data_IF_439287650057
#
_entry.id   IF_439287650057
#
_cell.length_a   1.000
_cell.length_b   1.000
_cell.length_c   1.000
_cell.angle_alpha   90.00
_cell.angle_beta   90.00
_cell.angle_gamma   90.00
#
_symmetry.space_group_name_H-M   'P 1'
#
loop_
_entity.id
_entity.type
_entity.pdbx_description
1 polymer ?
#
# COMPACT_ATOMS: atom_id res chain seq x y z
N UNK A 1 -43.38 12.30 1.68
CA UNK A 1 -43.01 10.79 1.59
C UNK A 1 -41.89 10.83 1.06
N UNK A 2 -40.56 11.33 1.51
CA UNK A 2 -39.21 11.23 0.53
C UNK A 2 -38.64 9.27 0.61
N UNK A 3 -38.98 8.68 -0.53
CA UNK A 3 -38.67 7.47 -0.79
C UNK A 3 -37.11 7.30 -1.03
N UNK A 4 -36.61 7.11 0.29
CA UNK A 4 -35.27 6.75 -0.05
C UNK A 4 -34.90 5.42 -0.78
N UNK A 5 -34.88 5.91 -2.07
CA UNK A 5 -34.14 5.09 -2.64
C UNK A 5 -33.41 4.57 -2.29
N UNK A 6 -33.02 3.05 -2.08
CA UNK A 6 -32.63 2.09 -1.46
C UNK A 6 -31.62 1.97 -2.97
N UNK A 7 -29.83 2.83 -2.32
CA UNK A 7 -28.62 2.87 -3.24
C UNK A 7 -28.27 1.70 -3.30
N UNK A 8 -29.02 1.36 -4.63
CA UNK A 8 -28.72 -0.49 -5.37
C UNK A 8 -26.94 -0.25 -5.57
N UNK A 9 -26.68 -1.15 -5.19
CA UNK A 9 -25.30 -1.66 -5.52
C UNK A 9 -24.26 -1.83 -7.08
N UNK A 10 -23.68 -1.22 -7.40
CA UNK A 10 -23.28 -0.71 -8.84
C UNK A 10 -22.94 -2.46 -9.36
N UNK A 11 -22.82 -2.49 -10.56
CA UNK A 11 -22.35 -3.90 -11.24
C UNK A 11 -20.52 -3.78 -11.64
N UNK A 12 -20.14 -4.51 -11.08
CA UNK A 12 -19.14 -5.23 -10.79
C UNK A 12 -18.43 -4.46 -9.01
N UNK A 13 -19.18 -4.35 -8.12
CA UNK A 13 -19.10 -4.10 -6.74
C UNK A 13 -18.48 -5.27 -5.87
N UNK A 14 -19.21 -7.02 -6.41
CA UNK A 14 -18.84 -8.13 -5.39
C UNK A 14 -17.05 -8.14 -6.13
N UNK A 15 -17.07 -8.38 -7.28
CA UNK A 15 -15.58 -8.54 -8.04
C UNK A 15 -14.72 -7.48 -6.98
N UNK A 16 -15.03 -6.29 -7.56
CA UNK A 16 -13.79 -5.17 -6.71
C UNK A 16 -14.31 -5.41 -5.18
N UNK A 17 -14.79 -5.88 -4.28
CA UNK A 17 -14.90 -5.77 -2.93
C UNK A 17 -13.91 -7.14 -2.78
N UNK A 18 -14.05 -8.03 -3.77
CA UNK A 18 -13.43 -9.54 -3.79
C UNK A 18 -11.86 -9.20 -4.26
N UNK A 19 -11.78 -8.04 -5.36
CA UNK A 19 -10.35 -8.03 -5.52
C UNK A 19 -9.40 -7.12 -4.36
N UNK A 20 -10.26 -6.26 -3.29
CA UNK A 20 -10.12 -5.48 -2.39
C UNK A 20 -9.29 -6.07 -0.88
N UNK A 21 -10.10 -7.51 -0.84
CA UNK A 21 -9.72 -8.46 0.21
C UNK A 21 -8.22 -9.13 -0.21
N UNK A 22 -8.16 -9.37 -1.62
CA UNK A 22 -7.36 -10.30 -1.90
C UNK A 22 -5.67 -9.54 -2.61
N UNK A 23 -5.86 -8.19 -2.72
CA UNK A 23 -5.12 -7.38 -2.53
C UNK A 23 -4.86 -6.80 -1.01
N UNK A 24 -5.47 -7.05 0.28
CA UNK A 24 -4.75 -7.43 1.65
C UNK A 24 -4.16 -8.04 1.74
N UNK A 25 -4.23 -9.45 1.24
CA UNK A 25 -3.96 -10.84 1.61
C UNK A 25 -2.62 -10.49 0.82
N UNK A 26 -2.20 -9.64 -0.48
CA UNK A 26 -1.02 -9.96 -1.42
C UNK A 26 -0.13 -8.94 -0.71
N UNK A 27 -0.69 -7.90 -0.52
CA UNK A 27 0.31 -6.97 0.85
C UNK A 27 0.97 -7.47 2.03
N UNK A 28 -0.09 -8.46 2.56
CA UNK A 28 0.66 -9.41 3.91
C UNK A 28 1.64 -10.00 3.73
N UNK A 29 1.30 -11.06 2.73
CA UNK A 29 2.09 -11.90 2.08
C UNK A 29 3.07 -11.56 1.66
N UNK A 30 3.61 -10.44 0.51
CA UNK A 30 4.48 -9.69 0.34
C UNK A 30 5.94 -9.01 1.54
N UNK A 31 4.81 -8.62 2.44
CA UNK A 31 5.44 -7.89 3.93
C UNK A 31 6.01 -9.54 4.47
N UNK A 32 5.37 -10.41 4.81
CA UNK A 32 5.88 -11.45 5.42
C UNK A 32 7.21 -12.27 4.73
N UNK A 33 7.04 -12.33 3.43
CA UNK A 33 8.31 -13.01 2.45
C UNK A 33 9.57 -11.85 2.59
N UNK A 34 9.07 -10.54 2.38
CA UNK A 34 10.37 -9.54 2.89
C UNK A 34 11.23 -9.70 4.16
N UNK A 35 9.82 -9.89 5.37
CA UNK A 35 10.26 -9.59 6.48
C UNK A 35 10.95 -10.84 7.20
N UNK A 36 10.84 -12.00 6.54
CA UNK A 36 11.75 -13.25 6.55
C UNK A 36 12.42 -13.79 6.06
N UNK A 37 12.90 -12.61 5.15
CA UNK A 37 14.42 -12.50 4.49
C UNK A 37 14.02 -13.86 3.42
N UNK A 38 12.61 -14.13 2.96
CA UNK A 38 12.63 -14.95 1.60
C UNK A 38 12.15 -14.12 0.28
N UNK A 39 12.64 -12.94 -0.11
CA UNK A 39 12.67 -11.99 -0.92
C UNK A 39 13.63 -12.68 -1.97
N UNK A 40 14.17 -13.57 -2.24
CA UNK A 40 15.27 -14.27 -3.06
C UNK A 40 15.23 -16.22 -2.75
N UNK A 41 14.15 -16.34 -2.12
CA UNK A 41 14.03 -17.37 -2.16
C UNK A 41 13.65 -18.39 -3.27
N UNK A 42 13.36 -17.74 -4.31
CA UNK A 42 13.61 -18.28 -6.05
C UNK A 42 14.61 -17.41 -6.50
N UNK A 43 15.91 -18.15 -7.08
CA UNK A 43 16.76 -17.02 -7.87
C UNK A 43 16.14 -16.62 -9.51
N UNK A 44 15.17 -17.13 -9.98
CA UNK A 44 13.89 -16.86 -10.92
C UNK A 44 13.49 -16.52 -10.66
N UNK A 45 12.63 -16.01 -12.02
CA UNK A 45 10.94 -15.63 -12.13
C UNK A 45 10.43 -15.96 -13.34
N UNK A 46 9.24 -16.64 -13.80
CA UNK A 46 8.31 -16.73 -12.93
C UNK A 46 8.00 -18.01 -12.24
N UNK A 47 9.05 -18.57 -11.87
CA UNK A 47 8.76 -20.06 -11.40
C UNK A 47 9.95 -19.88 -10.40
N UNK A 48 10.22 -21.31 -10.00
CA UNK A 48 11.34 -21.01 -8.72
C UNK A 48 12.75 -22.77 -9.18
N UNK A 49 13.83 -21.90 -9.07
CA UNK A 49 14.85 -22.47 -10.09
C UNK A 49 14.83 -23.85 -10.87
N UNK A 50 14.01 -22.92 -12.50
CA UNK A 50 13.44 -23.37 -12.95
C UNK A 50 12.61 -24.42 -13.23
N UNK A 51 11.57 -24.17 -12.00
CA UNK A 51 10.75 -25.03 -12.09
C UNK A 51 9.40 -24.37 -11.67
N UNK A 52 8.32 -24.87 -12.06
CA UNK A 52 6.70 -23.94 -11.87
C UNK A 52 6.76 -23.98 -10.59
N UNK A 53 7.00 -24.57 -9.34
CA UNK A 53 6.89 -24.16 -8.18
C UNK A 53 8.48 -24.55 -7.35
N UNK A 54 8.50 -24.63 -5.97
CA UNK A 54 9.77 -25.10 -5.42
C UNK A 54 10.11 -26.56 -5.41
N UNK A 55 11.11 -26.50 -5.90
CA UNK A 55 11.47 -28.53 -6.10
C UNK A 55 11.92 -28.87 -4.53
N UNK A 56 10.98 -30.13 -4.30
CA UNK A 56 10.57 -30.41 -3.12
C UNK A 56 10.97 -32.19 -3.26
N UNK A 57 12.00 -32.42 -4.45
CA UNK A 57 12.72 -33.64 -3.76
C UNK A 57 14.05 -33.52 -4.68
N UNK A 58 14.48 -34.56 -3.99
CA UNK A 58 16.49 -34.32 -3.66
C UNK A 58 16.86 -34.41 -4.94
N UNK A 59 16.37 -35.34 -6.08
CA UNK A 59 16.80 -35.19 -7.00
C UNK A 59 16.50 -33.63 -7.90
N UNK A 60 15.52 -33.14 -7.68
CA UNK A 60 15.20 -31.79 -8.34
C UNK A 60 15.71 -30.90 -7.18
N UNK A 61 16.02 -30.49 -6.43
CA UNK A 61 17.08 -30.08 -5.95
C UNK A 61 18.40 -29.83 -5.85
N UNK A 62 18.97 -31.13 -6.60
CA UNK A 62 20.50 -31.60 -6.78
C UNK A 62 20.34 -30.91 -8.27
N UNK A 63 19.59 -30.57 -9.09
CA UNK A 63 19.64 -29.91 -10.21
C UNK A 63 19.34 -28.72 -9.85
N UNK A 64 18.41 -28.42 -9.40
CA UNK A 64 18.33 -26.74 -8.72
C UNK A 64 19.54 -26.19 -8.43
N UNK A 65 20.38 -26.84 -7.55
CA UNK A 65 21.39 -26.23 -7.26
C UNK A 65 23.15 -26.12 -8.21
N UNK A 66 22.77 -27.33 -9.12
CA UNK A 66 23.58 -27.85 -10.23
C UNK A 66 23.34 -25.99 -11.33
N UNK A 67 22.32 -25.74 -11.37
CA UNK A 67 21.51 -24.44 -11.78
C UNK A 67 21.93 -23.27 -11.66
N UNK A 68 21.94 -22.93 -10.22
CA UNK A 68 21.71 -21.73 -9.43
C UNK A 68 22.73 -22.18 -7.83
N UNK A 69 24.30 -22.42 -8.48
CA UNK A 69 24.83 -22.42 -7.82
C UNK A 69 25.51 -21.47 -6.59
N UNK A 70 25.10 -20.54 -6.82
CA UNK A 70 25.23 -19.35 -5.86
C UNK A 70 24.24 -18.77 -5.00
N UNK A 71 23.00 -20.14 -5.41
CA UNK A 71 21.79 -19.75 -4.74
C UNK A 71 21.29 -20.84 -3.79
N UNK A 72 21.91 -21.54 -2.34
CA UNK A 72 21.24 -22.83 -2.34
C UNK A 72 20.05 -22.94 -1.49
N UNK A 73 18.92 -24.39 -2.07
CA UNK A 73 17.91 -24.08 -2.10
C UNK A 73 16.90 -24.34 -0.68
N UNK A 74 16.88 -23.06 -0.59
CA UNK A 74 15.84 -23.23 1.10
C UNK A 74 14.46 -23.34 0.84
N UNK A 75 13.67 -24.76 1.03
CA UNK A 75 12.56 -25.04 0.61
C UNK A 75 11.61 -24.15 1.06
N UNK A 76 11.79 -24.05 2.37
CA UNK A 76 10.41 -22.89 2.88
C UNK A 76 10.63 -21.48 2.89
N UNK A 77 11.65 -20.65 2.22
CA UNK A 77 11.44 -19.44 1.41
C UNK A 77 11.44 -19.27 0.76
N UNK A 78 11.61 -20.51 -0.51
CA UNK A 78 10.79 -20.75 -1.67
C UNK A 78 9.14 -20.75 -1.39
N UNK A 79 8.77 -21.50 -0.59
CA UNK A 79 7.46 -21.33 -0.62
C UNK A 79 6.44 -19.86 -0.02
N UNK A 80 7.16 -19.35 0.39
CA UNK A 80 6.92 -17.95 0.94
C UNK A 80 6.89 -17.43 -0.14
N UNK A 81 7.85 -17.30 -0.99
CA UNK A 81 7.84 -16.09 -2.19
C UNK A 81 7.02 -16.90 -3.30
N UNK A 82 6.59 -17.77 -3.78
CA UNK A 82 5.93 -18.82 -4.50
C UNK A 82 4.15 -18.29 -4.29
N UNK A 83 3.90 -18.53 -2.69
CA UNK A 83 2.68 -18.23 -2.16
C UNK A 83 2.50 -16.73 -2.86
N UNK A 84 3.00 -15.87 -2.38
CA UNK A 84 3.05 -14.55 -2.39
C UNK A 84 2.67 -14.42 -4.22
N UNK A 85 3.69 -14.95 -4.81
CA UNK A 85 3.50 -14.49 -6.06
C UNK A 85 1.78 -15.07 -6.97
N UNK A 86 1.89 -16.52 -6.41
CA UNK A 86 0.44 -17.39 -6.79
C UNK A 86 -0.80 -16.33 -6.93
N UNK A 87 -0.68 -15.88 -5.39
CA UNK A 87 -1.77 -14.56 -4.74
C UNK A 87 -1.59 -13.52 -5.76
N UNK A 88 -0.34 -12.64 -5.87
CA UNK A 88 -0.18 -12.24 -6.88
C UNK A 88 -1.28 -12.13 -8.18
N UNK A 89 -0.44 -13.02 -9.12
CA UNK A 89 -1.19 -13.81 -10.02
C UNK A 89 -2.47 -13.96 -10.26
N UNK A 90 -3.09 -14.57 -9.36
CA UNK A 90 -4.71 -13.93 -8.80
C UNK A 90 -5.50 -13.38 -9.33
N UNK A 91 -4.79 -12.69 -8.18
CA UNK A 91 -5.34 -10.82 -7.90
C UNK A 91 -5.41 -9.79 -9.36
N UNK A 92 -4.20 -10.01 -10.21
CA UNK A 92 -4.11 -9.77 -11.68
C UNK A 92 -4.71 -10.35 -12.43
N UNK A 93 -5.34 -11.84 -12.44
CA UNK A 93 -6.43 -12.08 -12.75
C UNK A 93 -7.96 -11.54 -12.89
N UNK A 94 -8.19 -11.44 -11.72
CA UNK A 94 -9.56 -10.95 -10.78
C UNK A 94 -9.49 -9.43 -11.35
N UNK A 95 -7.97 -8.47 -11.52
CA UNK A 95 -8.30 -6.94 -11.74
C UNK A 95 -8.65 -7.32 -13.40
N UNK A 96 -7.65 -8.02 -13.92
CA UNK A 96 -8.17 -7.94 -15.56
C UNK A 96 -9.75 -8.27 -15.79
N UNK A 97 -10.35 -8.97 -14.88
CA UNK A 97 -11.80 -9.44 -15.38
C UNK A 97 -12.64 -8.35 -15.05
N UNK A 98 -11.99 -7.35 -14.06
CA UNK A 98 -12.79 -6.02 -13.49
C UNK A 98 -12.51 -5.29 -14.74
N UNK A 99 -11.19 -4.92 -15.23
CA UNK A 99 -11.32 -4.22 -16.86
C UNK A 99 -12.16 -4.53 -17.66
N UNK A 100 -11.82 -6.13 -18.26
CA UNK A 100 -13.01 -6.23 -19.38
C UNK A 100 -14.85 -5.78 -18.95
N UNK A 101 -15.07 -6.29 -17.63
CA UNK A 101 -16.26 -6.21 -17.26
C UNK A 101 -16.59 -4.43 -17.37
N UNK A 102 -15.66 -3.58 -16.98
CA UNK A 102 -15.83 -2.23 -17.13
C UNK A 102 -15.81 -1.77 -19.03
N UNK A 103 -15.37 -2.21 -19.64
CA UNK A 103 -14.80 -2.58 -20.65
C UNK A 103 -16.16 -2.69 -21.54
N UNK A 104 -17.03 -3.85 -21.19
CA UNK A 104 -18.29 -4.28 -21.94
C UNK A 104 -19.45 -3.34 -21.35
N UNK A 105 -19.27 -2.70 -20.22
CA UNK A 105 -20.33 -2.10 -19.66
C UNK A 105 -19.92 -0.42 -19.72
N UNK A 106 -19.67 -0.18 -20.81
CA UNK A 106 -18.61 1.40 -20.84
C UNK A 106 -20.04 2.38 -21.46
N UNK A 107 -20.98 1.74 -22.17
CA UNK A 107 -22.26 2.52 -22.55
C UNK A 107 -23.31 3.05 -21.16
N UNK A 108 -23.19 2.00 -19.96
CA UNK A 108 -23.93 2.27 -18.85
C UNK A 108 -23.49 3.48 -18.03
N UNK A 109 -24.90 4.64 -17.72
CA UNK A 109 -23.90 5.64 -17.04
C UNK A 109 -23.36 5.51 -16.16
N UNK A 110 -22.82 6.19 -15.54
CA UNK A 110 -21.91 5.88 -13.92
C UNK A 110 -21.61 5.28 -13.55
N UNK A 111 -21.01 4.81 -14.82
CA UNK A 111 -19.94 3.55 -14.49
C UNK A 111 -18.46 3.85 -14.69
N UNK A 112 -18.08 3.42 -13.62
CA UNK A 112 -16.45 3.82 -13.96
C UNK A 112 -15.68 2.94 -14.79
N UNK A 113 -15.02 3.68 -15.85
CA UNK A 113 -13.87 2.76 -16.71
C UNK A 113 -12.65 3.21 -16.50
N UNK A 114 -12.45 4.85 -16.47
CA UNK A 114 -10.46 4.71 -16.27
C UNK A 114 -10.10 4.16 -15.05
N UNK A 115 -11.06 4.12 -13.76
CA UNK A 115 -10.03 3.40 -12.60
C UNK A 115 -9.78 1.54 -12.79
N UNK A 116 -10.56 0.93 -13.47
CA UNK A 116 -10.40 -0.41 -13.84
C UNK A 116 -9.05 -0.33 -14.48
N UNK A 117 -9.04 0.49 -15.29
CA UNK A 117 -7.79 0.51 -16.32
C UNK A 117 -6.41 1.02 -15.88
N UNK A 118 -6.61 1.98 -14.99
CA UNK A 118 -5.45 2.12 -14.59
C UNK A 118 -4.78 1.32 -13.80
N UNK A 119 -6.03 0.64 -13.00
CA UNK A 119 -5.43 -0.95 -12.04
C UNK A 119 -5.28 -1.74 -12.09
N UNK A 120 -5.61 -2.16 -13.96
CA UNK A 120 -4.91 -3.33 -14.66
C UNK A 120 -3.53 -2.58 -15.31
N UNK A 121 -3.23 -1.31 -15.67
CA UNK A 121 -2.07 -1.06 -16.19
C UNK A 121 -1.23 -0.86 -15.09
N UNK A 122 -1.79 -0.28 -14.09
CA UNK A 122 -0.72 -0.58 -12.87
C UNK A 122 -0.25 -1.84 -11.73
N UNK A 123 -0.91 -2.86 -12.02
CA UNK A 123 -1.02 -4.07 -11.92
C UNK A 123 0.07 -4.88 -12.91
N UNK A 124 0.16 -4.57 -13.95
CA UNK A 124 1.35 -5.02 -14.99
C UNK A 124 2.48 -4.73 -14.66
N UNK A 125 2.93 -3.09 -14.40
CA UNK A 125 3.78 -3.09 -13.85
C UNK A 125 4.24 -3.38 -12.79
N UNK A 126 3.50 -3.82 -11.43
CA UNK A 126 3.83 -4.58 -10.37
C UNK A 126 4.22 -5.86 -10.68
N UNK A 127 4.08 -6.86 -11.79
CA UNK A 127 4.36 -7.87 -12.07
C UNK A 127 5.85 -7.84 -12.47
N UNK A 128 6.15 -6.68 -13.28
CA UNK A 128 7.31 -6.37 -14.05
C UNK A 128 8.63 -5.64 -12.89
N UNK A 129 7.50 -5.18 -11.83
CA UNK A 129 8.50 -4.67 -10.45
C UNK A 129 8.93 -6.01 -9.15
N UNK A 130 8.11 -6.86 -9.35
CA UNK A 130 7.82 -8.29 -8.55
C UNK A 130 9.22 -8.91 -9.44
N UNK A 131 9.27 -8.91 -10.69
CA UNK A 131 10.44 -9.65 -11.78
C UNK A 131 11.81 -9.01 -11.10
N UNK A 132 11.99 -7.71 -11.10
CA UNK A 132 12.96 -6.83 -11.07
C UNK A 132 13.44 -6.87 -9.35
N UNK A 133 12.58 -6.91 -8.32
CA UNK A 133 12.91 -7.46 -7.14
C UNK A 133 13.19 -8.77 -6.80
N UNK A 134 13.61 -9.47 -7.48
CA UNK A 134 14.26 -10.96 -7.61
C UNK A 134 15.79 -10.79 -8.76
N UNK A 135 15.56 -10.66 -9.92
CA UNK A 135 16.38 -10.32 -11.40
C UNK A 135 17.21 -8.94 -10.87
N UNK A 136 16.98 -8.26 -9.60
CA UNK A 136 18.04 -6.89 -9.22
C UNK A 136 18.38 -7.92 -8.20
N UNK A 137 18.45 -8.54 -7.24
CA UNK A 137 19.03 -9.27 -6.06
C UNK A 137 18.60 -8.00 -5.15
N UNK A 138 17.26 -7.88 -4.74
CA UNK A 138 16.65 -7.05 -3.83
C UNK A 138 16.85 -5.43 -4.00
N UNK A 139 17.77 -4.72 -4.78
CA UNK A 139 18.08 -3.90 -5.22
C UNK A 139 16.78 -2.42 -4.76
N UNK A 140 17.11 -1.97 -3.27
CA UNK A 140 16.60 -0.94 -2.63
C UNK A 140 15.18 0.05 -3.17
N UNK A 141 15.85 0.38 -4.34
CA UNK A 141 14.73 1.15 -5.26
C UNK A 141 13.82 0.71 -6.00
N UNK A 142 13.67 -0.86 -6.02
CA UNK A 142 12.74 -1.43 -7.04
C UNK A 142 12.04 -2.05 -5.80
N UNK A 143 12.75 -2.68 -4.50
CA UNK A 143 11.73 -3.18 -3.08
C UNK A 143 10.78 -1.73 -3.36
N UNK A 144 11.29 -0.70 -2.91
CA UNK A 144 10.34 0.31 -2.18
C UNK A 144 9.79 0.83 -3.25
N UNK A 145 9.82 0.58 -4.89
CA UNK A 145 8.69 1.28 -5.53
C UNK A 145 7.70 -0.12 -5.86
N UNK A 146 8.35 -1.60 -5.74
CA UNK A 146 7.28 -2.27 -5.89
C UNK A 146 6.26 -2.64 -3.97
N UNK A 147 6.46 -2.17 -3.16
CA UNK A 147 6.35 -2.07 -1.81
C UNK A 147 4.90 -0.47 -2.70
N UNK A 148 5.31 0.75 -3.14
CA UNK A 148 4.13 2.03 -2.88
C UNK A 148 3.51 1.66 -4.03
N UNK A 149 4.00 0.42 -4.69
CA UNK A 149 3.08 0.00 -6.34
C UNK A 149 2.01 -0.32 -5.70
N UNK A 150 2.06 -1.82 -4.85
CA UNK A 150 1.40 -2.66 -4.21
C UNK A 150 0.39 -2.17 -3.16
N UNK A 151 0.36 -0.78 -2.71
CA UNK A 151 -0.14 -0.02 -1.97
C UNK A 151 -1.08 0.36 -2.38
N UNK A 152 -0.67 1.43 -3.65
CA UNK A 152 -1.32 2.01 -4.70
C UNK A 152 -2.61 1.29 -5.78
N UNK A 153 -1.89 -0.31 -5.78
CA UNK A 153 -3.12 -1.45 -6.27
C UNK A 153 -4.36 -1.07 -5.22
N UNK A 154 -3.83 -1.43 -4.15
CA UNK A 154 -4.65 -1.65 -3.12
C UNK A 154 -6.08 -0.21 -2.89
N UNK A 155 -5.20 0.76 -2.42
CA UNK A 155 -6.28 2.27 -2.68
C UNK A 155 -6.91 2.53 -3.58
N UNK A 156 -6.44 2.02 -4.68
CA UNK A 156 -7.05 2.10 -5.97
C UNK A 156 -8.46 1.27 -5.99
N UNK A 157 -8.51 -0.27 -5.74
CA UNK A 157 -9.03 -1.21 -5.96
C UNK A 157 -10.48 -0.56 -4.56
N UNK A 158 -9.60 -0.39 -3.83
CA UNK A 158 -10.69 0.10 -2.04
C UNK A 158 -11.68 1.47 -2.93
N UNK A 159 -10.94 1.94 -3.75
CA UNK A 159 -11.64 3.55 -4.19
C UNK A 159 -12.61 2.69 -4.65
N UNK A 160 -12.23 1.81 -6.03
CA UNK A 160 -13.28 1.63 -6.70
C UNK A 160 -14.47 0.52 -6.09
N UNK A 161 -14.27 0.38 -5.04
CA UNK A 161 -14.90 -0.57 -4.12
C UNK A 161 -15.71 0.43 -3.52
N UNK A 162 -15.28 1.54 -3.11
CA UNK A 162 -16.45 2.76 -2.31
C UNK A 162 -16.95 3.22 -3.36
N UNK A 163 -16.91 3.56 -4.59
CA UNK A 163 -17.71 4.11 -5.69
C UNK A 163 -19.01 3.04 -6.38
N UNK A 164 -18.27 1.85 -6.23
CA UNK A 164 -19.66 0.79 -6.29
C UNK A 164 -20.10 0.34 -5.82
N UNK A 165 -20.04 1.01 -4.52
CA UNK A 165 -21.05 0.53 -3.41
C UNK A 165 -21.99 1.25 -3.19
N UNK A 166 -22.41 2.84 -3.83
CA UNK A 166 -22.95 3.81 -3.61
C UNK A 166 -23.50 3.98 -2.36
N UNK A 167 -23.11 3.53 -1.11
CA UNK A 167 -23.46 3.54 0.57
C UNK A 167 -23.00 4.77 0.67
N UNK A 168 -21.94 5.41 -0.02
CA UNK A 168 -20.97 6.38 1.01
C UNK A 168 -20.86 7.56 0.13
N UNK A 169 -22.12 8.55 0.26
CA UNK A 169 -22.36 9.37 -0.29
C UNK A 169 -21.11 10.92 -0.62
N UNK A 170 -20.79 11.66 -1.18
CA UNK A 170 -19.73 12.94 -1.01
C UNK A 170 -20.72 13.79 0.16
N UNK A 171 -20.02 14.37 0.54
CA UNK A 171 -20.44 15.20 1.83
C UNK A 171 -20.65 16.47 1.06
N UNK A 172 -21.67 17.25 1.45
CA UNK A 172 -21.77 18.97 1.38
C UNK A 172 -21.29 19.84 1.54
N UNK A 173 -20.58 20.84 1.18
CA UNK A 173 -20.80 21.94 2.13
C UNK A 173 -18.91 21.81 2.57
N UNK A 174 -18.28 20.95 2.52
CA UNK A 174 -16.92 20.77 2.57
C UNK A 174 -16.25 22.28 2.13
N UNK A 175 -15.34 23.12 2.74
CA UNK A 175 -14.54 23.84 3.02
C UNK A 175 -13.21 23.31 2.63
N UNK A 176 -12.75 23.82 1.12
CA UNK A 176 -11.43 24.32 0.63
C UNK A 176 -10.12 23.87 1.31
N UNK A 177 -10.16 24.33 2.90
CA UNK A 177 -8.84 24.56 3.90
C UNK A 177 -9.09 22.81 4.61
N UNK A 178 -9.96 22.18 4.73
CA UNK A 178 -10.44 20.93 5.47
C UNK A 178 -10.27 20.00 3.93
N UNK A 179 -10.33 20.51 2.81
CA UNK A 179 -9.95 19.23 1.91
C UNK A 179 -8.45 19.46 1.40
N UNK A 180 -7.99 20.39 1.44
CA UNK A 180 -6.25 20.68 1.67
C UNK A 180 -5.68 19.26 2.71
N UNK A 181 -6.25 19.95 4.10
CA UNK A 181 -5.63 18.98 4.71
C UNK A 181 -5.61 18.02 4.64
N UNK A 182 -6.91 17.29 4.59
CA UNK A 182 -6.80 15.85 3.76
C UNK A 182 -5.72 15.36 3.11
N UNK A 183 -5.87 15.96 2.10
CA UNK A 183 -5.19 15.60 0.74
C UNK A 183 -3.43 15.89 0.99
N UNK A 184 -3.04 16.95 1.85
CA UNK A 184 -1.95 16.58 2.59
C UNK A 184 -1.61 15.84 3.64
N UNK A 185 -2.75 15.63 4.40
CA UNK A 185 -2.48 14.06 5.33
C UNK A 185 -2.26 12.87 4.47
N UNK A 186 -3.16 12.37 3.45
CA UNK A 186 -2.88 11.37 2.36
C UNK A 186 -1.48 11.51 1.81
N UNK A 187 -1.11 12.93 1.43
CA UNK A 187 0.40 12.90 0.49
C UNK A 187 1.19 12.54 1.44
N UNK A 188 1.69 12.76 3.02
CA UNK A 188 2.42 12.61 4.53
C UNK A 188 2.37 10.55 4.55
N UNK A 189 1.35 10.72 4.30
CA UNK A 189 1.16 9.02 4.92
C UNK A 189 2.06 8.22 3.74
N UNK A 190 1.99 8.66 2.44
CA UNK A 190 2.74 7.73 0.93
C UNK A 190 4.06 8.19 1.49
N UNK A 191 4.40 9.26 1.58
CA UNK A 191 6.03 9.63 1.77
C UNK A 191 6.37 8.69 3.41
N UNK A 192 5.58 9.10 3.87
CA UNK A 192 6.03 7.72 5.24
C UNK A 192 5.95 6.28 5.42
N UNK A 193 5.08 5.96 3.89
CA UNK A 193 5.06 4.60 3.66
C UNK A 193 6.03 4.32 2.86
N UNK A 194 6.82 5.20 2.24
CA UNK A 194 7.95 5.03 1.44
C UNK A 194 8.90 5.37 1.81
N UNK A 195 9.24 5.99 3.10
CA UNK A 195 10.63 5.84 4.14
C UNK A 195 10.17 4.35 5.07
N UNK A 196 9.19 3.97 5.13
CA UNK A 196 8.99 3.03 5.68
C UNK A 196 9.42 1.25 4.75
N UNK A 197 9.38 1.52 3.64
CA UNK A 197 9.97 0.92 2.21
C UNK A 197 11.33 0.97 2.20
N UNK A 198 11.68 2.17 2.94
CA UNK A 198 13.18 2.22 2.15
C UNK A 198 13.86 1.65 3.43
N UNK A 199 13.09 1.74 4.83
CA UNK A 199 13.51 1.39 6.34
C UNK A 199 13.76 -0.19 6.32
N UNK A 200 12.88 -0.96 5.19
CA UNK A 200 13.18 -1.98 4.48
C UNK A 200 13.81 -2.49 3.98
N UNK A 201 13.59 -1.94 2.95
CA UNK A 201 14.75 -2.59 1.87
C UNK A 201 16.10 -2.13 2.42
N UNK A 202 17.10 -1.52 2.48
CA UNK A 202 17.92 -1.20 3.52
C UNK A 202 18.47 -1.99 5.11
N UNK A 203 17.64 -2.26 5.52
CA UNK A 203 17.55 -3.11 6.83
C UNK A 203 18.05 -2.39 7.87
N UNK A 204 17.19 -1.27 7.90
CA UNK A 204 17.73 0.05 8.54
C UNK A 204 16.50 -0.28 9.95
N UNK A 205 15.59 -1.13 10.19
CA UNK A 205 14.58 -1.12 10.89
C UNK A 205 15.08 -1.35 12.60
N UNK A 206 16.03 -2.35 12.33
CA UNK A 206 17.08 -2.54 13.84
C UNK A 206 18.35 -1.65 14.03
N UNK A 207 18.55 -0.61 13.13
CA UNK A 207 19.46 0.20 13.94
C UNK A 207 19.52 1.07 15.29
N UNK A 208 18.11 1.45 14.88
CA UNK A 208 17.95 1.72 16.61
C UNK A 208 16.82 1.47 17.61
N UNK A 209 17.27 0.65 18.50
CA UNK A 209 16.62 -0.55 19.39
C UNK A 209 15.65 -0.04 20.54
N UNK A 210 16.12 1.43 20.90
CA UNK A 210 15.62 2.17 22.12
C UNK A 210 14.77 3.16 21.96
N UNK A 211 14.01 3.65 22.55
CA UNK A 211 12.95 5.14 22.37
C UNK A 211 12.86 5.60 23.92
N UNK A 212 13.19 7.01 24.04
CA UNK A 212 12.67 7.65 22.43
C UNK A 212 14.57 8.02 22.04
N UNK A 213 15.56 8.11 23.05
CA UNK A 213 16.55 7.47 22.19
C UNK A 213 17.25 6.56 20.51
N UNK A 214 18.22 7.09 20.28
CA UNK A 214 18.91 5.81 19.22
C UNK A 214 20.66 5.58 19.98
N UNK A 215 21.22 4.56 19.95
CA UNK A 215 21.90 4.27 20.79
C UNK A 215 22.34 5.29 22.25
N UNK A 216 20.83 5.25 23.03
CA UNK A 216 21.42 6.34 24.28
C UNK A 216 21.40 7.78 23.65
N UNK A 217 21.52 8.35 22.75
CA UNK A 217 21.54 9.50 22.47
C UNK A 217 20.35 10.39 21.62
N UNK A 218 20.08 11.67 21.51
CA UNK A 218 18.73 12.10 21.24
C UNK A 218 19.14 12.44 19.44
N UNK A 219 20.50 12.62 19.29
CA UNK A 219 21.06 12.85 18.16
C UNK A 219 22.11 11.68 17.75
N UNK A 220 22.37 10.93 17.59
CA UNK A 220 23.31 10.28 17.00
C UNK A 220 24.42 10.20 15.73
N UNK A 221 25.16 9.74 15.54
CA UNK A 221 25.89 10.02 14.48
C UNK A 221 25.00 9.40 13.27
N UNK A 222 24.91 10.08 12.05
CA UNK A 222 23.91 9.57 11.13
C UNK A 222 24.67 10.25 9.63
N UNK A 223 24.86 9.36 8.60
CA UNK A 223 25.45 9.61 7.61
C UNK A 223 23.66 9.54 6.71
N UNK A 224 23.34 10.94 6.47
CA UNK A 224 21.91 10.83 5.40
C UNK A 224 22.56 11.02 3.99
N UNK A 225 23.97 11.16 3.92
CA UNK A 225 24.54 11.20 1.89
C UNK A 225 24.18 9.43 1.72
N UNK A 226 25.24 9.08 2.35
CA UNK A 226 25.01 7.19 2.11
C UNK A 226 23.38 6.54 2.30
N UNK A 227 22.80 7.34 3.70
CA UNK A 227 21.68 6.49 3.84
C UNK A 227 20.72 6.96 2.86
N UNK A 228 20.61 7.74 2.20
CA UNK A 228 19.72 8.14 0.98
C UNK A 228 20.44 8.39 -0.56
N UNK A 229 21.65 7.85 -0.61
CA UNK A 229 21.92 7.52 -2.12
C UNK A 229 21.39 6.77 -2.83
N UNK A 230 20.21 7.22 -4.05
CA UNK A 230 18.85 6.90 -4.55
C UNK A 230 19.36 6.39 -5.75
N UNK A 231 21.12 6.54 -6.19
CA UNK A 231 21.57 5.55 -7.18
C UNK A 231 22.64 4.52 -6.94
N UNK A 232 22.53 3.93 -5.90
CA UNK A 232 22.90 2.93 -5.67
C UNK A 232 22.99 1.92 -6.65
N UNK A 233 24.43 1.12 -7.23
CA UNK A 233 24.41 0.58 -7.99
C UNK A 233 23.88 -1.24 -8.36
N UNK A 234 23.88 -1.38 -9.28
CA UNK A 234 23.32 -2.51 -9.54
C UNK A 234 23.68 -3.71 -9.86
N UNK A 235 23.82 -4.72 -8.85
CA UNK A 235 24.38 -5.83 -9.05
C UNK A 235 24.70 -6.87 -7.55
N UNK A 236 25.23 -6.29 -6.81
CA UNK A 236 25.09 -6.53 -5.08
C UNK A 236 24.11 -7.35 -4.86
N UNK A 237 24.40 -8.24 -4.15
CA UNK A 237 23.61 -9.08 -3.53
C UNK A 237 22.59 -7.97 -2.13
N UNK A 238 21.56 -7.47 -2.02
CA UNK A 238 21.02 -6.83 -1.19
C UNK A 238 20.22 -7.61 0.15
N UNK A 239 20.27 -8.53 0.12
CA UNK A 239 19.63 -9.09 0.97
C UNK A 239 20.92 -8.92 2.58
N UNK A 240 20.47 -8.52 3.70
CA UNK A 240 20.99 -8.29 4.60
C UNK A 240 21.22 -7.09 5.11
N UNK A 241 21.24 -6.23 3.59
CA UNK A 241 21.37 -4.81 3.25
C UNK A 241 23.18 -4.45 3.16
N UNK A 242 23.55 -3.52 2.54
CA UNK A 242 24.73 -3.10 2.26
C UNK A 242 25.33 -1.52 2.98
N UNK A 243 24.07 -1.14 3.68
CA UNK A 243 24.95 0.24 4.29
C UNK A 243 25.51 0.08 5.34
N UNK A 244 25.82 0.91 6.17
CA UNK A 244 27.18 1.13 7.22
C UNK A 244 25.70 1.35 8.40
N UNK A 245 25.99 0.88 9.66
CA UNK A 245 25.35 1.57 11.00
C UNK A 245 24.90 2.87 10.90
N UNK A 246 25.88 4.21 10.64
CA UNK A 246 25.29 5.38 10.56
C UNK A 246 24.53 5.87 9.89
N UNK A 247 24.10 5.19 8.48
CA UNK A 247 23.49 4.99 7.56
C UNK A 247 22.41 4.56 7.96
N UNK A 248 22.27 3.40 8.32
CA UNK A 248 21.31 3.03 9.01
C UNK A 248 20.16 3.83 9.66
N UNK A 249 21.08 4.12 10.47
CA UNK A 249 20.75 4.98 11.74
C UNK A 249 20.49 6.37 10.85
N UNK A 250 20.93 6.54 9.96
CA UNK A 250 20.04 8.02 9.54
C UNK A 250 18.79 7.66 8.59
N UNK A 251 18.67 6.65 8.30
CA UNK A 251 17.17 6.27 7.40
C UNK A 251 16.40 6.15 8.69
N UNK A 252 16.78 5.76 9.58
CA UNK A 252 15.45 5.10 10.72
C UNK A 252 15.41 6.18 11.80
N UNK A 253 15.95 6.66 11.87
CA UNK A 253 15.48 8.51 12.70
C UNK A 253 14.96 9.27 11.67
N UNK A 254 15.22 9.38 10.68
CA UNK A 254 14.03 10.16 9.49
C UNK A 254 12.90 9.49 9.78
N UNK A 255 12.55 8.64 9.60
CA UNK A 255 11.51 7.58 9.17
C UNK A 255 10.95 7.72 11.15
N UNK A 256 11.42 7.97 12.11
CA UNK A 256 10.86 8.13 13.38
C UNK A 256 10.55 9.59 13.12
N UNK A 257 10.86 10.74 12.58
CA UNK A 257 10.57 11.67 12.11
C UNK A 257 9.72 12.35 11.57
N UNK A 258 9.79 11.40 10.55
CA UNK A 258 8.52 11.43 9.69
C UNK A 258 6.86 11.05 9.99
N UNK A 259 7.28 10.24 11.42
CA UNK A 259 6.02 9.49 12.01
C UNK A 259 5.58 10.50 12.94
N UNK A 260 6.38 11.06 13.79
CA UNK A 260 6.18 11.99 13.98
C UNK A 260 5.39 13.24 13.71
N UNK A 261 6.05 14.08 12.37
CA UNK A 261 4.88 14.71 11.56
C UNK A 261 3.98 14.46 11.16
N UNK A 262 3.82 12.91 10.51
CA UNK A 262 2.33 12.45 9.82
C UNK A 262 1.57 12.51 11.21
N UNK A 263 1.82 12.01 12.12
CA UNK A 263 1.15 12.43 13.83
C UNK A 263 0.44 13.83 13.84
N UNK A 264 1.18 14.30 14.00
CA UNK A 264 1.00 15.96 14.26
C UNK A 264 -0.40 16.49 13.35
N UNK A 265 0.22 16.20 11.98
CA UNK A 265 -0.63 16.53 10.61
C UNK A 265 -2.62 15.63 10.98
N UNK A 266 -2.50 14.06 11.25
CA UNK A 266 -2.88 13.43 11.21
C UNK A 266 -4.18 14.26 12.41
N UNK A 267 -3.48 14.76 13.39
CA UNK A 267 -4.29 14.93 14.71
C UNK A 267 -5.30 16.10 14.59
N UNK A 268 -4.58 17.12 14.08
CA UNK A 268 -5.00 18.66 13.57
C UNK A 268 -5.75 18.08 12.30
N UNK A 269 -5.73 16.85 11.32
CA UNK A 269 -7.25 16.75 10.60
C UNK A 269 -8.21 16.03 11.19
N UNK A 270 -8.16 14.91 12.56
CA UNK A 270 -8.99 14.68 13.09
C UNK A 270 -10.13 15.45 13.89
N UNK A 271 -9.00 16.24 14.40
CA UNK A 271 -9.68 17.52 15.08
C UNK A 271 -10.36 18.41 14.52
N UNK A 272 -9.73 18.86 13.20
CA UNK A 272 -11.15 19.64 12.12
C UNK A 272 -12.16 19.10 11.57
N UNK A 273 -12.01 17.65 11.34
CA UNK A 273 -12.72 16.61 11.18
C UNK A 273 -14.11 16.69 11.96
N UNK A 274 -13.86 16.82 13.23
CA UNK A 274 -14.58 16.92 14.70
C UNK A 274 -15.45 18.05 14.31
N UNK A 275 -14.68 19.23 14.45
CA UNK A 275 -15.18 20.56 14.45
C UNK A 275 -16.43 20.85 13.52
N UNK A 276 -16.07 19.74 12.42
CA UNK A 276 -17.41 20.11 10.90
C UNK A 276 -18.14 19.39 11.18
N UNK A 277 -18.22 18.83 12.44
CA UNK A 277 -19.45 17.75 12.35
C UNK A 277 -19.08 15.90 11.94
N UNK A 278 -18.17 16.19 11.62
CA UNK A 278 -17.98 14.61 11.00
C UNK A 278 -17.28 13.35 12.50
N UNK A 279 -17.68 13.11 13.64
CA UNK A 279 -16.72 12.48 14.68
C UNK A 279 -16.33 11.28 14.19
N UNK A 280 -17.46 10.93 13.94
CA UNK A 280 -16.86 8.95 12.93
C UNK A 280 -15.88 8.98 12.00
N UNK A 281 -15.39 10.16 11.02
CA UNK A 281 -14.42 9.69 10.76
C UNK A 281 -12.86 10.52 11.11
N UNK A 282 -13.40 11.14 12.42
CA UNK A 282 -12.07 11.59 13.08
C UNK A 282 -12.14 9.92 14.09
N UNK A 283 -12.73 9.69 14.05
CA UNK A 283 -12.27 8.59 15.48
C UNK A 283 -11.80 7.26 14.58
N UNK A 284 -12.19 6.98 13.46
CA UNK A 284 -11.71 6.09 12.26
C UNK A 284 -10.54 6.59 12.68
N UNK A 285 -9.93 7.79 12.15
CA UNK A 285 -8.52 8.06 11.65
C UNK A 285 -7.88 7.81 12.80
N UNK A 286 -8.13 8.61 14.27
CA UNK A 286 -7.72 8.36 15.53
C UNK A 286 -7.00 6.75 15.59
N UNK A 287 -8.11 6.10 15.80
CA UNK A 287 -8.09 4.53 15.92
C UNK A 287 -7.06 4.01 14.71
N UNK A 288 -6.70 4.24 13.67
CA UNK A 288 -5.72 3.98 12.30
C UNK A 288 -4.15 4.46 13.23
N UNK A 289 -4.45 5.43 13.40
CA UNK A 289 -3.44 5.97 13.87
C UNK A 289 -2.50 5.84 15.26
N UNK A 290 -3.64 5.52 16.41
CA UNK A 290 -2.92 4.54 17.58
C UNK A 290 -2.63 3.67 17.18
N UNK A 291 -3.15 2.69 16.46
CA UNK A 291 -3.01 1.23 15.99
C UNK A 291 -1.48 0.93 15.29
N UNK A 292 -1.35 1.82 14.70
CA UNK A 292 -0.32 2.25 13.28
C UNK A 292 1.06 2.76 14.58
N UNK A 293 1.18 3.90 15.21
CA UNK A 293 2.03 4.35 16.03
C UNK A 293 2.55 3.17 17.13
N UNK A 294 1.30 2.67 17.77
CA UNK A 294 1.27 1.60 19.13
C UNK A 294 2.32 0.33 18.17
N UNK A 295 1.77 -0.04 17.21
CA UNK A 295 2.47 -1.15 16.35
C UNK A 295 4.05 -1.06 15.52
N UNK A 296 4.14 0.54 15.34
CA UNK A 296 5.39 1.13 15.14
C UNK A 296 6.48 1.12 16.38
N UNK A 297 5.86 1.51 17.64
CA UNK A 297 6.72 1.82 19.11
C UNK A 297 6.73 -0.06 19.65
N UNK A 298 5.93 -0.93 19.14
CA UNK A 298 5.93 -2.45 19.75
C UNK A 298 7.10 -3.04 18.84
N UNK A 299 7.43 -2.57 17.13
CA UNK A 299 8.82 -2.98 16.90
C UNK A 299 9.73 -2.54 16.99
N UNK A 300 10.47 -1.41 17.95
CA UNK A 300 11.63 -0.68 18.34
C UNK A 300 11.77 -1.38 19.26
N UNK A 301 10.62 -1.51 20.16
CA UNK A 301 10.63 -1.86 22.34
C UNK A 301 11.09 -3.71 21.99
N UNK A 302 10.43 -4.32 21.05
CA UNK A 302 10.38 -5.58 20.84
C UNK A 302 10.96 -6.43 19.96
N UNK A 303 12.45 -5.73 19.29
CA UNK A 303 13.31 -6.13 18.34
C UNK A 303 13.08 -6.55 17.17
N UNK A 304 11.55 -5.80 16.95
CA UNK A 304 11.28 -6.41 15.36
C UNK A 304 10.36 -7.41 15.14
N UNK A 305 9.43 -8.53 16.13
CA UNK A 305 8.97 -9.25 16.09
C UNK A 305 8.36 -9.46 14.60
N UNK A 306 8.22 -10.56 13.74
CA UNK A 306 7.94 -10.45 12.51
C UNK A 306 6.35 -10.79 12.40
N UNK A 307 5.30 -10.80 13.58
CA UNK A 307 4.20 -10.73 13.49
C UNK A 307 3.66 -9.39 13.40
N UNK A 308 4.69 -8.51 14.31
CA UNK A 308 4.19 -7.32 14.42
C UNK A 308 4.73 -6.48 13.61
N UNK A 309 5.87 -6.91 12.23
CA UNK A 309 6.72 -5.74 11.65
C UNK A 309 5.17 -5.92 10.42
N UNK A 310 4.89 -7.35 9.82
CA UNK A 310 3.68 -7.49 8.91
C UNK A 310 2.83 -7.08 9.35
N UNK A 311 2.28 -6.75 11.12
CA UNK A 311 0.53 -5.88 11.17
C UNK A 311 1.35 -4.48 10.76
N UNK A 312 2.48 -3.52 11.40
CA UNK A 312 2.31 -2.81 11.21
C UNK A 312 2.82 -2.30 9.81
N UNK A 313 3.41 -3.21 8.63
CA UNK A 313 2.90 -2.35 7.36
C UNK A 313 1.48 -2.62 6.83
N UNK A 314 0.67 -3.78 7.78
CA UNK A 314 -1.11 -3.93 7.17
C UNK A 314 -1.51 -2.63 8.36
N UNK A 315 -1.30 -1.83 8.82
CA UNK A 315 -1.44 -0.67 9.40
C UNK A 315 -1.65 -0.10 9.11
N UNK A 316 -0.46 0.49 8.70
CA UNK A 316 -0.27 1.20 6.90
C UNK A 316 -0.76 1.75 5.73
N UNK A 317 -1.25 0.52 5.44
CA UNK A 317 -2.12 0.04 4.57
C UNK A 317 -3.71 0.87 5.32
N UNK A 318 -4.11 0.59 5.85
CA UNK A 318 -5.58 0.78 6.81
C UNK A 318 -5.69 2.54 7.14
N UNK A 319 -4.37 2.93 7.81
CA UNK A 319 -4.40 4.24 7.93
C UNK A 319 -4.16 4.84 6.32
N UNK A 320 -3.50 4.45 5.62
CA UNK A 320 -4.18 4.66 3.76
C UNK A 320 -5.35 4.66 3.28
N UNK A 321 -5.57 3.81 3.29
CA UNK A 321 -7.06 3.35 2.72
C UNK A 321 -8.09 4.58 3.97
N UNK A 322 -8.07 4.90 4.97
CA UNK A 322 -8.97 5.31 6.01
C UNK A 322 -8.98 6.98 5.36
N UNK A 323 -7.61 7.30 4.81
CA UNK A 323 -7.40 8.77 4.27
C UNK A 323 -7.76 8.49 2.63
N UNK A 324 -8.03 7.50 2.37
CA UNK A 324 -8.61 7.86 0.98
C UNK A 324 -10.21 7.64 0.98
N UNK A 325 -10.23 7.36 1.83
CA UNK A 325 -11.96 7.25 2.32
C UNK A 325 -12.36 8.36 2.54
N UNK A 326 -11.74 9.02 3.39
CA UNK A 326 -11.85 10.83 3.84
C UNK A 326 -11.46 11.90 2.83
N UNK A 327 -10.57 11.70 1.98
CA UNK A 327 -10.58 12.16 0.70
C UNK A 327 -11.77 11.94 -0.21
N UNK A 328 -12.05 10.80 -0.43
CA UNK A 328 -13.35 10.21 -1.26
C UNK A 328 -14.50 11.21 -0.76
N UNK A 329 -14.62 11.21 0.68
CA UNK A 329 -16.28 11.63 1.04
C UNK A 329 -16.06 13.64 0.93
N UNK A 330 -15.34 13.94 1.48
CA UNK A 330 -14.42 15.38 1.29
C UNK A 330 -14.28 15.82 -0.24
N UNK A 331 -14.23 15.06 -0.96
CA UNK A 331 -14.41 16.08 -2.79
C UNK A 331 -15.40 16.40 -2.96
N UNK A 332 -14.80 17.84 -3.62
CA UNK A 332 -16.30 18.72 -4.45
C UNK A 332 -17.21 17.62 -5.37
N UNK A 333 -18.69 18.26 -5.48
CA UNK A 333 -19.59 17.88 -6.10
C UNK A 333 -19.19 18.71 -7.49
N UNK A 334 -19.48 17.95 -8.52
CA UNK A 334 -19.49 18.76 -9.79
C UNK A 334 -20.58 20.00 -10.03
N UNK A 335 -20.35 20.98 -10.35
CA UNK A 335 -21.30 22.04 -10.47
C UNK A 335 -22.98 22.11 -10.13
N UNK A 336 -22.74 20.92 -11.89
CA UNK A 336 -23.99 20.56 -12.20
C UNK A 336 -24.78 19.86 -11.18
N UNK A 337 -24.20 19.22 -10.69
CA UNK A 337 -24.81 17.89 -9.50
C UNK A 337 -25.39 18.77 -8.11
N UNK A 338 -24.80 19.26 -8.15
CA UNK A 338 -24.99 20.51 -7.11
C UNK A 338 -25.93 21.44 -6.72
N UNK A 339 -25.88 21.87 -7.97
CA UNK A 339 -27.20 22.94 -8.47
C UNK A 339 -28.45 21.55 -8.48
N UNK A 340 -28.93 20.55 -9.07
CA UNK A 340 -29.87 19.76 -9.06
C UNK A 340 -30.48 19.44 -7.17
N UNK A 341 -29.39 19.48 -6.75
CA UNK A 341 -28.99 18.84 -5.58
C UNK A 341 -29.96 20.31 -4.36
N UNK A 342 -29.40 21.44 -4.66
CA UNK A 342 -29.90 21.91 -4.12
C UNK A 342 -31.17 22.95 -4.09
N UNK A 343 -31.90 22.36 -5.12
CA UNK A 343 -33.69 22.80 -5.46
C UNK A 343 -33.26 24.17 -6.33
N UNK A 344 -32.27 24.20 -7.26
CA UNK A 344 -32.00 25.79 -7.94
C UNK A 344 -33.43 25.48 -9.16
N UNK A 345 -34.66 26.65 -9.52
CA UNK A 345 -35.18 26.46 -9.78
C UNK A 345 -34.38 26.77 -10.99
N UNK A 346 -34.44 26.13 -12.60
CA UNK A 346 -34.00 26.66 -13.80
C UNK A 346 -33.22 25.51 -14.83
N UNK A 347 -33.43 24.32 -14.10
CA UNK A 347 -33.29 23.29 -15.19
C UNK A 347 -34.47 22.32 -15.48
N UNK A 348 -34.97 22.47 -16.62
CA UNK A 348 -35.78 21.71 -17.61
C UNK A 348 -34.82 20.48 -17.95
N UNK A 349 -35.07 18.91 -17.59
CA UNK A 349 -34.63 18.25 -18.30
C UNK A 349 -35.36 18.02 -19.26
N UNK A 350 -34.62 18.60 -20.53
CA UNK A 350 -35.39 18.04 -22.00
C UNK A 350 -34.95 16.80 -22.52
N UNK A 351 -35.44 15.86 -22.04
CA UNK A 351 -35.35 14.57 -22.24
C UNK A 351 -35.50 14.52 -24.15
N UNK A 352 -33.95 14.52 -24.51
CA UNK A 352 -33.70 13.88 -25.87
C UNK A 352 -34.47 12.26 -25.97
N UNK A 353 -35.40 12.18 -27.03
CA UNK A 353 -35.75 10.87 -28.15
C UNK A 353 -34.52 9.93 -28.47
#
# INVERSE_FOLDING_TARGET
LISQGVSMTKPGFRLALFATLLAVVVVMLGAYTRLSHAGLGCPDWPGCYGFLGVPMSEHKQTLAEARFPDAPVEVAKGWYEMIHRYFAGALGLVILGLAVQALRRRAEPAQPLKLPLLVLGLVIIQAAFGMWTVTLKLWPQVVTAHLLGGFATLALLFLLTVRLSGRLPVLPGVTGPLRALAAAGLLLVIGQVALGGWVSANYAAVACVDLPYCHGEWWPAMDFANGFHLTQHIGPNYLGGQLDSDARTAIHMTHRMGALLVSLVLLGLAWQLKRNGLPRLAGLLLLALLVQVGLGISNVLLHLPLLVAVAHNLGGAALMLTLVLINYRLRSLPAVVAQIRDGAPGFTVVASK
#
